data_IF_739298815261
#
_entry.id   IF_739298815261
#
_cell.length_a   1.000
_cell.length_b   1.000
_cell.length_c   1.000
_cell.angle_alpha   90.00
_cell.angle_beta   90.00
_cell.angle_gamma   90.00
#
_symmetry.space_group_name_H-M   'P 1'
#
loop_
_entity.id
_entity.type
_entity.pdbx_description
1 polymer ?
#
# COMPACT_ATOMS: atom_id res chain seq x y z
N UNK A 1 22.76 -28.88 -6.62
CA UNK A 1 21.43 -29.54 -6.18
C UNK A 1 21.29 -31.38 -5.92
N UNK A 2 20.64 -31.11 -4.90
CA UNK A 2 20.86 -32.74 -3.90
C UNK A 2 19.74 -33.28 -4.83
N UNK A 3 19.97 -34.29 -4.76
CA UNK A 3 18.57 -35.35 -5.70
C UNK A 3 18.54 -36.77 -4.93
N UNK A 4 17.50 -36.88 -4.64
CA UNK A 4 17.26 -38.51 -4.19
C UNK A 4 16.89 -39.78 -4.93
N UNK A 5 16.89 -40.43 -5.11
CA UNK A 5 16.80 -42.02 -5.75
C UNK A 5 15.34 -42.58 -5.32
N UNK A 6 14.57 -42.80 -5.98
CA UNK A 6 12.60 -42.63 -5.29
C UNK A 6 12.84 -44.04 -4.82
N UNK A 7 13.53 -44.93 -5.14
CA UNK A 7 13.95 -46.13 -4.99
C UNK A 7 15.01 -47.01 -3.78
N UNK A 8 15.95 -46.13 -3.91
CA UNK A 8 16.73 -46.52 -2.78
C UNK A 8 17.41 -45.00 -1.89
N UNK A 9 16.74 -44.31 -1.86
CA UNK A 9 16.97 -42.62 -1.03
C UNK A 9 18.71 -42.72 -1.10
N UNK A 10 19.42 -43.09 -1.82
CA UNK A 10 20.55 -42.68 -2.21
C UNK A 10 20.84 -41.44 -2.74
N UNK A 11 21.41 -40.34 -2.01
CA UNK A 11 21.55 -38.88 -2.82
C UNK A 11 23.04 -38.69 -3.69
N UNK A 12 22.56 -37.93 -4.59
CA UNK A 12 23.34 -38.13 -5.70
C UNK A 12 23.59 -36.05 -5.89
N UNK A 13 24.77 -35.44 -6.13
CA UNK A 13 25.07 -34.19 -6.31
C UNK A 13 24.55 -33.72 -7.99
N UNK A 14 23.81 -33.36 -8.09
CA UNK A 14 23.60 -32.95 -9.62
C UNK A 14 23.61 -31.75 -9.94
N UNK A 15 24.52 -30.69 -9.35
CA UNK A 15 24.76 -29.28 -9.47
C UNK A 15 25.29 -29.43 -11.42
N UNK A 16 26.18 -30.35 -11.45
CA UNK A 16 26.37 -30.26 -12.88
C UNK A 16 25.15 -30.38 -13.95
N UNK A 17 24.41 -31.17 -13.25
CA UNK A 17 23.82 -31.49 -14.34
C UNK A 17 22.26 -30.73 -15.16
N UNK A 18 21.72 -30.61 -15.99
CA UNK A 18 20.99 -29.74 -16.95
C UNK A 18 19.25 -30.14 -16.24
N UNK A 19 18.35 -29.30 -15.49
CA UNK A 19 17.02 -29.29 -14.64
C UNK A 19 16.25 -30.40 -16.55
N UNK A 20 15.76 -31.59 -15.38
CA UNK A 20 15.19 -32.83 -16.42
C UNK A 20 16.22 -33.60 -17.23
N UNK A 21 17.15 -33.51 -16.71
CA UNK A 21 18.25 -34.70 -17.26
C UNK A 21 18.93 -35.97 -16.21
N UNK A 22 18.52 -37.13 -17.48
CA UNK A 22 18.37 -38.25 -16.57
C UNK A 22 19.48 -38.82 -15.89
N UNK A 23 19.16 -39.01 -14.67
CA UNK A 23 20.67 -39.88 -13.67
C UNK A 23 20.44 -41.27 -13.66
N UNK A 24 21.02 -42.02 -13.83
CA UNK A 24 21.31 -43.48 -13.15
C UNK A 24 21.81 -43.62 -12.37
N UNK A 25 20.80 -44.07 -10.65
CA UNK A 25 21.03 -44.62 -9.96
C UNK A 25 21.86 -46.03 -9.93
N UNK A 26 22.68 -46.18 -9.21
CA UNK A 26 23.79 -47.58 -8.54
C UNK A 26 22.44 -48.71 -8.51
N UNK A 27 21.87 -48.16 -7.72
CA UNK A 27 20.60 -49.65 -7.70
C UNK A 27 20.01 -50.02 -9.13
N UNK A 28 20.08 -49.20 -10.33
CA UNK A 28 19.30 -49.79 -11.86
C UNK A 28 18.55 -48.68 -11.95
N UNK A 29 18.03 -48.04 -11.10
CA UNK A 29 16.80 -47.02 -11.41
C UNK A 29 17.27 -45.78 -12.25
N UNK A 30 16.56 -45.60 -13.15
CA UNK A 30 16.56 -44.63 -13.88
C UNK A 30 15.66 -43.08 -13.21
N UNK A 31 16.24 -41.64 -12.97
CA UNK A 31 15.28 -41.27 -12.66
C UNK A 31 15.81 -39.51 -13.22
N UNK A 32 14.80 -38.36 -13.24
CA UNK A 32 15.18 -37.48 -13.66
C UNK A 32 15.77 -35.76 -12.68
N UNK A 33 16.25 -35.27 -12.89
CA UNK A 33 16.76 -34.01 -11.95
C UNK A 33 15.83 -32.92 -12.35
N UNK A 34 14.86 -32.84 -11.30
CA UNK A 34 13.84 -31.70 -11.01
C UNK A 34 13.82 -30.93 -12.11
N UNK A 35 12.93 -30.62 -12.80
CA UNK A 35 12.79 -29.31 -13.99
C UNK A 35 12.57 -27.94 -12.88
N UNK A 36 13.64 -27.19 -13.05
CA UNK A 36 13.90 -25.74 -12.69
C UNK A 36 12.88 -25.04 -13.47
N UNK A 37 11.42 -24.56 -12.36
CA UNK A 37 10.46 -24.05 -12.81
C UNK A 37 10.92 -22.60 -13.57
N UNK A 38 10.73 -22.29 -14.74
CA UNK A 38 10.88 -21.45 -15.58
C UNK A 38 10.16 -19.99 -15.05
N UNK A 39 11.59 -19.41 -14.27
CA UNK A 39 11.16 -18.30 -13.07
C UNK A 39 11.76 -17.02 -13.51
N UNK A 40 11.37 -16.15 -14.89
CA UNK A 40 12.30 -15.58 -15.06
C UNK A 40 11.40 -14.21 -14.64
N UNK A 41 10.52 -14.39 -13.96
CA UNK A 41 10.06 -13.22 -12.79
C UNK A 41 8.99 -13.54 -11.72
N UNK A 42 9.55 -14.71 -11.03
CA UNK A 42 9.04 -15.21 -9.58
C UNK A 42 9.58 -14.15 -8.52
N UNK A 43 9.19 -14.36 -7.64
CA UNK A 43 9.20 -13.35 -6.22
C UNK A 43 9.39 -14.88 -5.38
N UNK A 44 10.21 -14.69 -4.08
CA UNK A 44 10.47 -15.76 -3.33
C UNK A 44 9.24 -15.70 -2.19
N UNK A 45 8.91 -16.84 -1.98
CA UNK A 45 7.53 -17.10 -0.47
C UNK A 45 8.06 -16.21 0.40
N UNK A 46 7.38 -15.48 0.71
CA UNK A 46 8.14 -14.57 2.22
C UNK A 46 7.76 -15.54 3.49
N UNK A 47 7.43 -16.94 2.90
CA UNK A 47 6.99 -17.85 4.72
C UNK A 47 8.41 -18.05 4.45
N UNK A 48 8.39 -19.26 3.21
CA UNK A 48 9.15 -20.59 2.99
C UNK A 48 10.53 -19.93 2.23
N UNK A 49 10.96 -18.92 1.88
CA UNK A 49 11.86 -18.91 0.71
C UNK A 49 11.72 -19.27 -0.76
N UNK A 50 10.84 -20.90 -0.79
CA UNK A 50 10.92 -21.16 -2.01
C UNK A 50 10.18 -19.85 -2.98
N UNK A 51 10.32 -20.35 -4.21
CA UNK A 51 9.92 -19.88 -5.51
C UNK A 51 8.42 -19.35 -5.18
N UNK A 52 8.19 -18.72 -5.94
CA UNK A 52 6.57 -18.07 -5.76
C UNK A 52 6.17 -17.38 -7.31
N UNK A 53 5.79 -17.72 -8.36
CA UNK A 53 5.11 -16.92 -9.24
C UNK A 53 3.87 -15.91 -8.96
N UNK A 54 4.06 -14.66 -9.91
CA UNK A 54 3.04 -13.59 -9.19
C UNK A 54 1.62 -14.03 -9.51
N UNK A 55 1.39 -15.32 -10.26
CA UNK A 55 -0.11 -15.44 -10.67
C UNK A 55 -0.67 -17.27 -10.07
N UNK A 56 0.31 -17.14 -9.04
CA UNK A 56 0.44 -18.47 -8.04
C UNK A 56 -0.88 -17.73 -6.81
N UNK A 57 -1.86 -18.12 -6.32
CA UNK A 57 -2.60 -17.75 -4.91
C UNK A 57 -2.57 -18.30 -3.90
N UNK A 58 -1.78 -19.84 -3.72
CA UNK A 58 -0.88 -20.24 -2.97
C UNK A 58 0.77 -20.74 -2.46
N UNK A 59 1.63 -20.93 -2.23
CA UNK A 59 2.51 -21.87 -2.34
C UNK A 59 2.93 -22.72 -2.28
N UNK A 60 3.60 -23.13 -3.62
CA UNK A 60 3.16 -25.03 -3.52
C UNK A 60 4.27 -25.83 -2.83
N UNK A 61 5.28 -24.73 -2.17
CA UNK A 61 6.06 -25.28 -1.32
C UNK A 61 5.50 -25.58 -0.03
N UNK A 62 5.13 -24.08 0.60
CA UNK A 62 4.39 -24.61 2.18
C UNK A 62 2.90 -24.04 2.56
N UNK A 63 2.45 -24.10 1.09
CA UNK A 63 1.18 -24.28 0.89
C UNK A 63 0.18 -22.52 1.53
N UNK A 64 1.45 -21.88 1.88
CA UNK A 64 0.63 -20.53 3.12
C UNK A 64 0.41 -20.09 1.32
N UNK A 65 -0.88 -18.87 1.47
CA UNK A 65 -1.85 -18.53 0.53
C UNK A 65 -0.71 -16.71 0.23
N UNK A 66 -0.83 -16.79 -1.42
CA UNK A 66 -0.02 -15.45 -1.73
C UNK A 66 -1.22 -14.46 -1.79
N UNK A 67 -1.99 -14.20 -0.88
CA UNK A 67 -3.31 -13.05 -1.52
C UNK A 67 -2.33 -12.10 -0.26
N UNK A 68 -2.79 -11.18 -1.34
CA UNK A 68 -2.40 -9.76 -0.69
C UNK A 68 -3.07 -9.05 0.42
N UNK A 69 -2.61 -8.70 1.18
CA UNK A 69 -2.97 -8.06 2.44
C UNK A 69 -1.88 -7.14 3.31
N UNK A 70 -2.37 -6.18 4.19
CA UNK A 70 -1.71 -4.93 4.53
C UNK A 70 -1.20 -5.20 5.40
N UNK A 71 0.07 -5.27 6.02
CA UNK A 71 0.56 -5.69 7.33
C UNK A 71 -0.04 -4.30 8.24
N UNK A 72 -0.69 -4.72 9.78
CA UNK A 72 -0.60 -3.49 10.56
C UNK A 72 0.31 -2.92 11.22
N UNK A 73 1.47 -3.33 10.94
CA UNK A 73 2.48 -2.05 11.58
C UNK A 73 3.01 -1.37 10.70
N UNK A 74 3.88 -2.04 9.57
CA UNK A 74 3.95 -1.10 8.26
C UNK A 74 3.25 -0.52 6.97
N UNK A 75 2.41 -1.34 7.13
CA UNK A 75 0.62 -1.14 5.76
C UNK A 75 1.87 -1.40 4.53
N UNK A 76 2.94 -2.14 4.53
CA UNK A 76 3.55 -2.68 3.32
C UNK A 76 2.38 -4.12 2.80
N UNK A 77 2.34 -3.78 1.21
CA UNK A 77 1.33 -5.14 1.03
C UNK A 77 2.40 -6.11 0.65
N UNK A 78 1.68 -7.56 0.46
CA UNK A 78 2.66 -8.82 0.67
C UNK A 78 1.27 -9.88 0.68
N UNK A 79 2.24 -10.99 0.13
CA UNK A 79 1.55 -12.51 0.14
C UNK A 79 1.38 -12.78 1.53
N UNK A 80 0.65 -12.37 2.70
CA UNK A 80 -0.07 -12.62 3.87
C UNK A 80 -0.31 -13.65 4.48
N UNK A 81 -1.44 -13.96 3.46
CA UNK A 81 -2.47 -15.07 4.33
C UNK A 81 -1.69 -16.29 5.25
N UNK A 82 -1.35 -16.23 6.17
CA UNK A 82 -0.92 -17.71 6.66
C UNK A 82 0.91 -17.02 7.17
N UNK A 83 1.19 -16.11 6.67
CA UNK A 83 2.52 -15.82 7.10
C UNK A 83 2.80 -15.34 8.55
N UNK A 84 4.00 -15.80 9.84
CA UNK A 84 3.76 -15.14 11.12
C UNK A 84 4.22 -14.22 11.06
N UNK A 85 5.21 -13.51 10.37
CA UNK A 85 5.98 -12.70 10.08
C UNK A 85 5.93 -11.38 9.29
N UNK A 86 6.34 -10.22 8.89
CA UNK A 86 5.96 -9.66 7.65
C UNK A 86 7.16 -8.95 7.24
N UNK A 87 7.43 -9.83 5.46
CA UNK A 87 8.70 -9.74 4.85
C UNK A 87 9.13 -8.36 4.72
N UNK A 88 8.70 -7.13 5.38
CA UNK A 88 9.41 -6.47 5.10
C UNK A 88 9.46 -5.18 6.18
N UNK A 89 8.96 -5.45 7.08
CA UNK A 89 8.84 -4.32 8.64
C UNK A 89 9.35 -6.16 9.61
N UNK A 90 9.40 -7.46 9.48
CA UNK A 90 9.98 -8.34 10.63
C UNK A 90 8.53 -8.47 11.77
N UNK A 91 7.40 -7.37 11.84
CA UNK A 91 6.22 -7.48 12.94
C UNK A 91 5.88 -8.94 12.99
N UNK A 92 5.19 -9.06 13.60
CA UNK A 92 4.23 -10.44 13.88
C UNK A 92 2.97 -9.98 13.15
N UNK A 93 2.39 -10.76 12.20
CA UNK A 93 0.99 -11.06 11.49
C UNK A 93 0.18 -11.04 12.05
N UNK A 94 0.28 -11.42 13.75
CA UNK A 94 -0.78 -12.51 14.67
C UNK A 94 -2.74 -11.49 14.19
N UNK A 95 -3.18 -10.96 13.48
CA UNK A 95 -4.31 -10.39 12.67
C UNK A 95 -4.02 -10.02 11.54
N UNK A 96 -4.71 -10.72 10.57
CA UNK A 96 -4.50 -10.22 9.04
C UNK A 96 -5.94 -8.85 8.86
N UNK A 97 -5.67 -7.79 8.21
CA UNK A 97 -6.34 -6.74 8.33
C UNK A 97 -7.95 -7.44 7.78
N UNK A 98 -9.00 -6.80 8.67
CA UNK A 98 -10.03 -7.96 8.00
C UNK A 98 -10.96 -6.50 7.55
N UNK A 99 -11.50 -7.03 6.03
CA UNK A 99 -12.43 -6.43 5.63
C UNK A 99 -13.59 -5.92 6.72
N UNK A 100 -13.34 -4.67 7.23
CA UNK A 100 -14.95 -4.58 7.91
C UNK A 100 -15.71 -3.99 6.97
N UNK A 101 -16.91 -4.58 6.64
CA UNK A 101 -18.30 -4.39 6.10
C UNK A 101 -18.72 -3.04 6.87
N UNK A 102 -18.14 -1.67 6.58
CA UNK A 102 -18.91 -0.80 7.10
C UNK A 102 -18.73 0.29 5.88
N UNK A 103 -20.16 0.61 6.03
CA UNK A 103 -20.60 1.64 4.81
C UNK A 103 -19.74 2.28 4.09
N UNK A 104 -19.33 2.02 2.66
CA UNK A 104 -18.03 2.70 1.93
C UNK A 104 -18.98 4.29 2.00
N UNK A 105 -17.93 5.33 2.23
CA UNK A 105 -18.22 7.42 1.77
C UNK A 105 -18.85 7.12 0.74
N UNK A 106 -17.79 6.11 -0.34
CA UNK A 106 -18.23 5.51 -1.98
C UNK A 106 -17.40 6.78 -2.62
N UNK A 107 -16.47 7.01 -2.06
CA UNK A 107 -14.84 7.65 -2.64
C UNK A 107 -14.50 6.98 -4.16
N UNK A 108 -14.10 7.91 -4.90
CA UNK A 108 -13.89 7.22 -6.26
C UNK A 108 -12.20 7.44 -5.82
N UNK A 109 -11.24 6.37 -6.59
CA UNK A 109 -9.89 6.58 -6.37
C UNK A 109 -9.17 7.55 -7.86
N UNK A 110 -8.18 8.47 -6.90
CA UNK A 110 -8.22 9.11 -7.62
C UNK A 110 -7.11 9.62 -8.83
N UNK A 111 -6.53 8.09 -8.86
CA UNK A 111 -5.92 7.67 -9.75
C UNK A 111 -6.28 6.70 -11.12
N UNK A 112 -7.43 5.98 -10.68
CA UNK A 112 -8.05 4.76 -11.17
C UNK A 112 -9.64 5.88 -11.73
N UNK A 113 -9.70 6.99 -11.43
CA UNK A 113 -11.47 7.43 -11.51
C UNK A 113 -12.15 6.44 -11.02
N UNK A 114 -12.67 5.45 -12.07
CA UNK A 114 -13.47 4.68 -12.20
C UNK A 114 -13.75 3.41 -11.32
N UNK A 115 -12.80 3.41 -10.07
CA UNK A 115 -12.66 2.79 -8.97
C UNK A 115 -13.12 3.48 -7.90
N UNK A 116 -13.92 2.66 -7.24
CA UNK A 116 -13.85 3.12 -5.98
C UNK A 116 -13.21 2.57 -4.83
N UNK A 117 -12.93 3.14 -3.80
CA UNK A 117 -12.05 3.59 -2.57
C UNK A 117 -12.96 1.77 -1.70
N UNK A 118 -12.46 0.81 -0.83
CA UNK A 118 -12.66 0.41 -0.20
C UNK A 118 -12.27 0.39 0.73
N UNK A 119 -13.01 0.70 2.18
CA UNK A 119 -12.78 0.77 3.63
C UNK A 119 -12.22 -0.18 3.78
N UNK A 120 -11.00 -0.38 4.70
CA UNK A 120 -10.24 -1.61 5.33
C UNK A 120 -9.90 -1.29 6.85
N UNK A 121 -9.99 -2.37 7.53
CA UNK A 121 -9.75 -2.22 9.05
C UNK A 121 -8.22 -2.50 9.16
N UNK A 122 -6.95 -2.06 9.19
CA UNK A 122 -5.69 -2.32 9.15
C UNK A 122 -4.95 -2.37 10.38
N UNK A 123 -5.06 -3.61 11.44
CA UNK A 123 -5.11 -3.28 12.80
C UNK A 123 -6.06 -2.14 13.54
N UNK A 124 -5.51 -0.87 14.33
CA UNK A 124 -6.09 0.01 14.91
C UNK A 124 -6.85 0.69 13.84
N UNK A 125 -6.66 0.86 12.99
CA UNK A 125 -6.62 1.54 11.75
C UNK A 125 -7.68 1.81 10.43
N UNK A 126 -8.33 3.11 10.53
CA UNK A 126 -9.71 2.35 9.24
C UNK A 126 -8.61 3.27 8.39
N UNK A 127 -8.43 2.82 6.94
CA UNK A 127 -8.45 3.12 5.48
C UNK A 127 -9.32 2.83 4.61
N UNK A 128 -9.13 3.90 3.41
CA UNK A 128 -9.36 3.69 2.21
C UNK A 128 -8.48 3.09 1.24
N UNK A 129 -8.78 2.11 0.50
CA UNK A 129 -8.06 1.78 -0.46
C UNK A 129 -8.27 0.72 -1.73
N UNK A 130 -7.93 1.36 -2.87
CA UNK A 130 -8.32 0.69 -4.04
C UNK A 130 -7.47 -0.42 -4.70
N UNK A 131 -8.52 -1.33 -4.47
CA UNK A 131 -8.16 -2.29 -4.86
C UNK A 131 -7.44 -2.90 -6.47
N UNK A 132 -7.63 -1.95 -7.47
CA UNK A 132 -7.13 -1.91 -8.58
C UNK A 132 -5.53 -1.26 -8.78
N UNK A 133 -5.38 0.13 -8.02
CA UNK A 133 -3.97 0.95 -8.35
C UNK A 133 -3.39 0.04 -6.95
N UNK A 134 -3.97 -0.42 -5.64
CA UNK A 134 -3.29 -0.61 -4.74
C UNK A 134 -2.96 0.64 -3.80
N UNK A 135 -3.48 2.16 -4.12
CA UNK A 135 -3.08 3.22 -3.42
C UNK A 135 -3.78 3.30 -1.92
N UNK A 136 -3.68 4.51 -1.53
CA UNK A 136 -4.14 4.14 -0.33
C UNK A 136 -4.87 5.97 -0.13
N UNK A 137 -5.66 6.53 0.39
CA UNK A 137 -6.45 7.47 1.06
C UNK A 137 -6.44 7.35 2.90
N UNK A 138 -5.73 8.09 3.76
CA UNK A 138 -5.44 8.50 4.83
C UNK A 138 -6.26 9.74 5.42
N UNK A 139 -7.54 9.94 6.16
CA UNK A 139 -7.61 11.32 6.43
C UNK A 139 -6.08 11.54 8.07
N UNK A 140 -6.11 13.13 7.90
CA UNK A 140 -5.00 13.63 8.43
C UNK A 140 -5.23 12.59 10.07
N UNK A 141 -6.23 13.34 10.87
CA UNK A 141 -6.12 12.35 12.36
C UNK A 141 -6.08 10.80 11.86
N UNK A 142 -6.16 10.28 11.18
CA UNK A 142 -5.46 8.65 11.33
C UNK A 142 -4.14 8.54 10.83
N UNK A 143 -3.42 9.44 9.92
CA UNK A 143 -2.40 9.22 9.77
C UNK A 143 -1.50 9.95 11.05
N UNK A 144 -1.76 10.88 11.65
CA UNK A 144 -0.94 11.41 13.36
C UNK A 144 -1.01 10.25 13.99
N UNK A 145 -1.88 9.37 14.41
CA UNK A 145 -2.04 8.32 15.22
C UNK A 145 -1.06 7.35 15.05
N UNK A 146 -1.25 7.05 13.37
CA UNK A 146 -0.36 6.21 12.65
C UNK A 146 1.36 6.58 13.21
N UNK A 147 1.81 7.89 12.58
CA UNK A 147 2.72 8.58 12.93
C UNK A 147 3.08 8.73 14.36
N UNK A 148 2.69 9.10 15.27
CA UNK A 148 2.71 8.84 16.56
C UNK A 148 3.13 7.55 16.93
N UNK A 149 2.24 6.24 16.78
CA UNK A 149 2.69 5.33 16.62
C UNK A 149 4.16 4.12 16.37
N UNK A 150 4.52 4.87 15.18
CA UNK A 150 5.38 4.57 14.48
C UNK A 150 7.01 5.02 15.23
N UNK A 151 6.36 6.26 15.75
CA UNK A 151 7.42 6.80 16.46
C UNK A 151 7.91 6.01 17.73
N UNK A 152 7.03 5.23 18.53
CA UNK A 152 6.86 4.31 19.08
C UNK A 152 8.07 2.86 19.02
N UNK A 153 7.77 2.49 17.97
CA UNK A 153 8.43 1.38 17.41
C UNK A 153 9.80 1.26 16.88
N UNK A 154 11.07 0.54 17.61
CA UNK A 154 11.86 0.31 16.61
C UNK A 154 11.53 -0.51 15.73
N UNK A 155 12.17 -0.75 14.59
CA UNK A 155 11.78 -1.51 13.43
C UNK A 155 12.82 -2.62 14.07
N UNK A 156 12.25 -4.09 13.71
CA UNK A 156 13.36 -5.26 13.88
C UNK A 156 13.85 -5.48 12.36
N UNK A 157 13.79 -4.69 11.34
CA UNK A 157 14.27 -4.74 10.14
C UNK A 157 15.94 -5.13 9.66
N UNK A 158 16.65 -4.55 11.38
CA UNK A 158 18.11 -5.09 11.29
C UNK A 158 17.92 -6.55 11.51
N UNK A 159 16.92 -7.32 11.93
CA UNK A 159 17.02 -8.62 12.59
C UNK A 159 16.45 -9.45 10.57
N UNK A 160 16.18 -8.72 9.78
CA UNK A 160 16.02 -9.03 8.46
C UNK A 160 16.77 -9.15 7.48
N UNK A 161 18.23 -8.93 7.53
CA UNK A 161 19.23 -8.43 6.73
C UNK A 161 18.30 -7.63 4.87
N UNK A 162 17.27 -7.37 4.96
CA UNK A 162 16.81 -6.46 3.95
C UNK A 162 17.27 -5.51 4.13
N UNK A 163 17.08 -4.24 3.26
CA UNK A 163 17.69 -2.69 3.31
C UNK A 163 16.47 -2.47 2.99
N UNK A 164 15.93 -1.61 3.47
CA UNK A 164 14.73 -0.83 3.65
C UNK A 164 13.78 -0.30 2.74
N UNK A 165 13.14 -0.34 2.47
CA UNK A 165 12.25 0.47 1.12
C UNK A 165 12.75 1.71 0.96
N UNK A 166 13.93 2.18 0.74
CA UNK A 166 14.28 3.07 0.18
C UNK A 166 13.26 4.08 -0.60
N UNK A 167 12.73 5.35 -0.48
CA UNK A 167 12.11 6.15 -1.56
C UNK A 167 12.52 6.09 -2.95
N UNK A 168 13.52 5.87 -3.11
CA UNK A 168 14.51 6.09 -4.33
C UNK A 168 14.35 5.11 -5.28
N UNK A 169 13.80 3.75 -4.62
CA UNK A 169 13.20 2.67 -5.05
C UNK A 169 11.75 2.54 -5.68
N UNK A 170 11.10 3.24 -5.56
CA UNK A 170 9.53 3.56 -5.57
C UNK A 170 9.35 3.83 -7.06
N UNK A 171 8.26 3.18 -7.92
CA UNK A 171 7.88 3.48 -8.91
C UNK A 171 7.21 4.62 -8.93
N UNK A 172 8.07 5.61 -9.80
CA UNK A 172 7.93 7.03 -10.33
C UNK A 172 6.26 7.26 -11.20
N UNK A 173 5.29 7.17 -11.03
CA UNK A 173 4.31 7.70 -11.73
C UNK A 173 4.65 9.01 -12.72
N UNK A 174 3.86 8.99 -13.86
CA UNK A 174 4.33 10.49 -14.63
C UNK A 174 3.56 10.73 -13.49
N UNK A 175 3.91 12.40 -13.88
CA UNK A 175 3.56 13.73 -12.65
C UNK A 175 2.44 13.58 -13.33
N UNK A 176 1.27 13.65 -12.42
CA UNK A 176 -0.57 13.97 -12.57
C UNK A 176 -1.22 14.87 -11.54
N UNK A 177 -1.39 15.92 -11.09
CA UNK A 177 -1.87 15.99 -9.84
C UNK A 177 -3.41 15.20 -9.62
N UNK A 178 -3.50 14.94 -8.79
CA UNK A 178 -4.64 14.27 -8.26
C UNK A 178 -5.89 15.32 -7.66
N UNK A 179 -7.20 15.30 -7.63
CA UNK A 179 -8.10 14.82 -7.39
C UNK A 179 -8.65 14.86 -5.83
N UNK A 180 -9.15 15.60 -4.45
CA UNK A 180 -9.52 15.00 -3.51
C UNK A 180 -10.47 14.27 -3.72
N UNK A 181 -10.51 13.01 -2.94
CA UNK A 181 -11.47 12.27 -3.03
C UNK A 181 -13.06 12.77 -2.55
N UNK A 182 -12.76 13.37 -1.41
CA UNK A 182 -13.77 14.14 -0.64
C UNK A 182 -14.05 15.97 -1.18
N UNK A 183 -13.84 16.41 -1.54
CA UNK A 183 -13.46 18.00 -2.05
C UNK A 183 -13.56 18.21 -3.58
N UNK A 184 -12.96 17.06 -4.16
CA UNK A 184 -12.56 17.21 -5.75
C UNK A 184 -11.46 18.08 -5.98
N UNK A 185 -10.86 19.11 -4.64
CA UNK A 185 -9.80 20.41 -4.99
C UNK A 185 -8.98 19.48 -5.20
N UNK A 186 -7.62 20.13 -6.02
CA UNK A 186 -6.50 19.91 -6.57
C UNK A 186 -5.56 19.26 -5.27
N UNK A 187 -5.31 18.36 -5.34
CA UNK A 187 -4.21 18.23 -4.07
C UNK A 187 -2.87 18.72 -4.28
N UNK A 188 -2.13 19.21 -2.91
CA UNK A 188 -0.57 19.50 -3.32
C UNK A 188 0.14 18.83 -3.26
N UNK A 189 1.15 18.11 -4.36
CA UNK A 189 2.20 17.14 -4.51
C UNK A 189 2.93 17.59 -3.62
N UNK A 190 3.67 17.18 -2.43
CA UNK A 190 4.57 17.28 -1.36
C UNK A 190 5.35 16.05 -1.16
N UNK A 191 6.95 16.62 -1.04
CA UNK A 191 7.93 15.20 -0.46
C UNK A 191 7.31 15.47 1.12
N UNK A 192 6.94 14.12 1.66
CA UNK A 192 6.44 13.69 2.89
C UNK A 192 7.87 13.69 3.51
N UNK A 193 7.45 14.57 4.88
CA UNK A 193 8.30 15.12 6.10
C UNK A 193 9.75 15.86 5.52
N UNK A 194 9.69 16.45 4.32
CA UNK A 194 10.12 17.43 3.53
C UNK A 194 11.26 16.99 2.36
N UNK A 195 12.04 15.78 3.66
CA UNK A 195 13.36 14.72 3.28
C UNK A 195 13.37 13.42 3.32
N UNK A 196 11.99 12.76 2.75
CA UNK A 196 12.07 11.54 2.77
C UNK A 196 12.06 10.53 1.60
N UNK A 197 11.84 11.63 0.33
CA UNK A 197 11.84 11.08 -0.74
C UNK A 197 10.55 10.67 -1.27
N UNK A 198 9.91 10.55 -0.17
CA UNK A 198 8.28 9.84 -0.81
C UNK A 198 7.50 10.97 -1.12
N UNK A 199 6.78 11.03 -2.30
CA UNK A 199 6.01 11.77 -2.75
C UNK A 199 4.41 11.32 -2.39
N UNK A 200 3.85 12.29 -2.20
CA UNK A 200 2.28 12.37 -1.22
C UNK A 200 1.59 13.45 -2.09
N UNK A 201 0.19 12.86 -2.34
CA UNK A 201 -0.64 14.09 -2.70
C UNK A 201 -1.48 14.74 -1.52
N UNK A 202 -1.03 15.87 -0.99
CA UNK A 202 -2.09 16.16 0.04
C UNK A 202 -3.20 17.54 -0.18
N UNK A 203 -4.42 16.72 0.23
CA UNK A 203 -5.66 17.88 0.55
C UNK A 203 -5.15 18.47 2.18
N UNK A 204 -5.25 19.60 2.06
CA UNK A 204 -4.94 20.53 3.64
C UNK A 204 -6.02 20.20 4.39
N UNK A 205 -7.09 20.16 3.64
CA UNK A 205 -8.37 20.17 4.79
C UNK A 205 -8.91 18.43 4.90
N UNK A 206 -8.76 17.53 4.53
CA UNK A 206 -9.12 16.42 4.08
C UNK A 206 -8.08 15.11 4.47
N UNK A 207 -7.46 15.09 4.34
CA UNK A 207 -6.34 14.13 4.53
C UNK A 207 -5.41 13.54 3.04
N UNK A 208 -4.20 12.81 2.85
CA UNK A 208 -3.44 12.36 2.40
C UNK A 208 -3.64 11.38 1.09
N UNK A 209 -3.74 11.28 -0.14
CA UNK A 209 -3.50 10.26 -0.87
C UNK A 209 -1.52 9.76 -0.77
N UNK A 210 -2.17 8.32 -0.84
CA UNK A 210 -0.56 7.55 -1.26
C UNK A 210 -0.53 6.87 -2.11
N UNK A 211 0.51 6.73 -3.19
CA UNK A 211 -0.14 5.65 -4.10
C UNK A 211 0.82 4.62 -3.60
N UNK A 212 1.05 3.39 -4.82
CA UNK A 212 1.10 1.94 -3.80
C UNK A 212 2.87 2.44 -3.57
N UNK A 213 3.13 1.37 -2.34
CA UNK A 213 4.01 1.58 -1.64
C UNK A 213 4.45 2.58 -0.82
N UNK A 214 3.90 4.14 -1.28
CA UNK A 214 4.76 4.89 -0.27
C UNK A 214 4.27 5.12 1.42
N UNK A 215 2.73 4.55 1.57
CA UNK A 215 2.32 5.01 3.12
C UNK A 215 3.66 3.85 3.66
N UNK A 216 4.04 2.59 3.31
CA UNK A 216 4.70 1.88 3.71
C UNK A 216 6.02 2.73 3.79
N UNK A 217 6.83 2.85 3.20
CA UNK A 217 7.68 3.87 2.87
C UNK A 217 7.76 5.34 4.13
N UNK A 218 7.04 6.08 3.76
CA UNK A 218 6.87 6.38 4.94
C UNK A 218 6.68 6.42 6.20
N UNK A 219 6.32 5.25 6.67
CA UNK A 219 6.47 4.81 8.13
C UNK A 219 7.63 4.32 8.27
N UNK A 220 8.35 3.21 7.91
CA UNK A 220 9.61 3.48 7.24
C UNK A 220 10.65 4.66 7.98
N UNK A 221 11.04 5.41 6.67
CA UNK A 221 11.18 6.73 6.78
C UNK A 221 10.61 7.51 8.62
N UNK A 222 9.90 7.97 9.12
CA UNK A 222 9.59 8.04 10.62
C UNK A 222 10.59 7.40 11.23
N UNK A 223 10.39 5.38 11.20
CA UNK A 223 11.07 4.83 12.22
C UNK A 223 12.27 5.04 12.18
N UNK A 224 13.08 4.91 10.64
CA UNK A 224 14.11 5.51 10.17
C UNK A 224 14.88 6.45 10.91
N UNK A 225 14.14 7.43 11.05
CA UNK A 225 14.72 8.81 11.46
C UNK A 225 13.84 10.13 12.19
N UNK A 226 13.68 9.41 13.48
CA UNK A 226 12.62 9.77 14.78
C UNK A 226 12.62 11.29 14.58
N UNK A 227 14.42 11.87 14.88
CA UNK A 227 14.79 13.00 15.02
C UNK A 227 14.20 14.03 13.83
N UNK A 228 13.62 13.69 12.76
CA UNK A 228 13.78 14.16 11.86
C UNK A 228 11.93 14.92 12.29
N UNK A 229 10.77 14.34 12.94
CA UNK A 229 9.59 14.96 12.53
C UNK A 229 9.71 15.85 13.93
N UNK A 230 10.75 16.60 13.45
CA UNK A 230 9.61 18.24 14.27
C UNK A 230 8.35 18.59 13.94
N UNK A 231 7.61 17.89 15.05
CA UNK A 231 6.27 17.99 14.10
C UNK A 231 5.76 19.29 14.31
N UNK A 232 5.90 20.49 13.04
CA UNK A 232 4.39 20.64 12.78
C UNK A 232 3.85 19.32 12.20
N UNK A 233 3.38 18.85 13.22
CA UNK A 233 1.99 18.22 13.27
C UNK A 233 1.34 19.04 12.15
N UNK A 234 0.43 18.52 10.62
CA UNK A 234 -0.33 19.17 10.06
C UNK A 234 -1.29 19.03 11.05
N UNK A 235 -1.50 20.61 11.56
CA UNK A 235 -2.71 20.37 12.52
C UNK A 235 -3.69 19.90 12.12
N UNK A 236 -4.17 18.79 12.55
CA UNK A 236 -5.44 18.61 11.55
C UNK A 236 -6.99 19.87 11.61
N UNK A 237 -6.84 20.21 10.54
CA UNK A 237 -7.66 21.38 9.96
C UNK A 237 -8.86 20.99 11.13
N UNK A 238 -9.04 22.06 12.15
CA UNK A 238 -9.91 22.37 12.85
C UNK A 238 -11.27 22.27 12.43
N UNK A 239 -12.53 21.68 12.63
CA UNK A 239 -13.79 21.92 11.99
C UNK A 239 -14.13 23.22 11.47
N UNK A 240 -13.96 24.40 11.75
CA UNK A 240 -14.40 25.40 11.42
C UNK A 240 -13.44 25.71 10.24
N UNK A 241 -11.89 24.96 10.21
CA UNK A 241 -11.13 24.74 9.04
C UNK A 241 -12.00 24.18 7.90
N UNK A 242 -12.52 23.59 8.19
CA UNK A 242 -13.22 22.18 7.48
C UNK A 242 -14.35 22.78 6.69
N UNK A 243 -15.08 23.59 7.76
CA UNK A 243 -16.64 24.29 7.73
C UNK A 243 -15.75 25.39 6.12
N UNK A 244 -15.04 26.39 6.81
CA UNK A 244 -15.00 27.55 5.51
C UNK A 244 -14.46 26.91 4.36
N UNK A 245 -13.26 25.74 4.71
CA UNK A 245 -13.31 24.77 3.16
C UNK A 245 -14.26 24.69 2.45
N UNK A 246 -15.14 24.10 3.28
CA UNK A 246 -16.95 23.85 2.35
C UNK A 246 -17.82 25.03 1.61
N UNK A 247 -17.31 25.89 2.87
CA UNK A 247 -18.21 27.32 2.39
C UNK A 247 -17.45 27.59 1.11
N UNK A 248 -16.27 27.57 0.57
CA UNK A 248 -15.31 27.95 -0.20
C UNK A 248 -15.70 27.28 -1.43
N UNK A 249 -15.53 26.05 -1.33
CA UNK A 249 -16.28 24.93 -2.24
C UNK A 249 -17.40 25.33 -2.99
N UNK A 250 -17.90 25.42 -2.34
CA UNK A 250 -19.72 26.20 -2.47
C UNK A 250 -19.56 27.30 -3.16
N UNK A 251 -18.53 28.13 -2.77
CA UNK A 251 -19.03 29.67 -3.58
C UNK A 251 -18.02 29.87 -4.68
N UNK A 252 -17.04 28.98 -4.98
CA UNK A 252 -16.26 28.46 -6.39
C UNK A 252 -17.54 27.61 -7.34
N UNK A 253 -17.97 26.97 -7.07
CA UNK A 253 -18.87 26.23 -7.81
C UNK A 253 -20.34 27.01 -8.12
N UNK A 254 -20.17 28.31 -6.88
CA UNK A 254 -21.23 29.34 -7.68
C UNK A 254 -21.10 30.23 -8.42
N UNK A 255 -19.76 30.44 -8.87
CA UNK A 255 -19.22 31.27 -10.03
C UNK A 255 -19.58 31.15 -11.37
N UNK A 256 -20.00 29.70 -11.71
CA UNK A 256 -20.34 29.28 -13.51
C UNK A 256 -21.73 29.42 -13.34
N UNK A 257 -22.54 30.51 -13.68
CA UNK A 257 -23.14 30.99 -14.26
C UNK A 257 -23.57 32.07 -15.41
N UNK A 258 -23.04 31.69 -16.53
CA UNK A 258 -23.53 32.67 -17.33
C UNK A 258 -22.52 34.01 -18.06
N UNK A 259 -21.35 33.69 -19.04
CA UNK A 259 -21.56 35.28 -20.20
C UNK A 259 -22.60 34.85 -21.01
N UNK A 260 -23.98 34.70 -21.34
CA UNK A 260 -24.83 34.89 -22.32
C UNK A 260 -25.98 34.33 -21.71
N UNK A 261 -27.17 35.64 -21.30
CA UNK A 261 -28.72 35.06 -20.86
C UNK A 261 -29.15 35.96 -20.13
N UNK A 262 -28.77 37.01 -20.15
CA UNK A 262 -29.95 38.07 -19.03
C UNK A 262 -31.19 37.74 -19.69
N UNK A 263 -31.86 37.01 -18.60
CA UNK A 263 -33.15 37.37 -17.98
C UNK A 263 -33.72 36.29 -16.79
N UNK A 264 -34.44 36.33 -16.48
CA UNK A 264 -35.00 35.11 -14.88
C UNK A 264 -34.38 34.25 -13.98
N UNK A 265 -34.23 34.89 -12.80
CA UNK A 265 -35.01 34.59 -11.93
C UNK A 265 -34.80 35.55 -10.29
N UNK A 266 -35.09 36.86 -10.17
CA UNK A 266 -35.05 37.64 -9.11
C UNK A 266 -36.66 37.32 -8.87
N UNK A 267 -36.96 36.70 -7.73
CA UNK A 267 -37.97 36.26 -6.86
C UNK A 267 -38.11 35.61 -6.08
N UNK A 268 -37.59 35.39 -4.86
CA UNK A 268 -37.21 34.75 -3.85
C UNK A 268 -36.91 35.49 -2.51
N UNK A 269 -36.45 36.43 -1.85
CA UNK A 269 -35.91 37.00 -1.32
C UNK A 269 -36.43 38.41 -0.99
N UNK A 270 -37.83 38.61 -0.02
CA UNK A 270 -37.87 39.55 0.16
C UNK A 270 -37.29 40.32 2.21
N UNK A 271 -37.04 40.91 1.91
CA UNK A 271 -36.29 41.37 3.39
C UNK A 271 -35.51 40.96 4.16
N UNK A 272 -34.19 41.92 4.13
CA UNK A 272 -33.19 40.92 4.78
C UNK A 272 -31.88 42.76 4.76
N UNK A 273 -32.46 43.71 4.64
CA UNK A 273 -31.76 44.93 5.19
C UNK A 273 -33.35 45.94 5.79
N UNK A 274 -33.01 45.94 6.97
CA UNK A 274 -33.23 46.72 7.43
C UNK A 274 -32.42 47.15 9.18
#
# INVERSE_FOLDING_TARGET
MIVECPRCQSRYDATLNKPGAQIACRCGQAFYTPKLPKLAKASNCPNCGGAASPDQNQCEYCGVYLSFARCPACFSIAPYQGAKFCAECGDSLSQPAKDVKTANKGFSCPRCKDHKLSRKKVGDYTIDSCTKCSGVWLDHSVLDKLLAKGNQQKSSQALLGKAPLKAANLPRHKVSYLPCPECEQIMHRRNFAKRSGVIVDECTAHGIWFDKHELAASIHFVRSSPETIEHKVLKPPTEAERLKHKVKIKSNNRIDITSGGLELLFKDFPNLFL
#
